data_IF_173916221318
#
_entry.id   IF_173916221318
#
_cell.length_a   1.000
_cell.length_b   1.000
_cell.length_c   1.000
_cell.angle_alpha   90.00
_cell.angle_beta   90.00
_cell.angle_gamma   90.00
#
_symmetry.space_group_name_H-M   'P 1'
#
loop_
_entity.id
_entity.type
_entity.pdbx_description
1 polymer ?
#
# COMPACT_ATOMS: atom_id res chain seq x y z
N UNK A 1 3.16 -41.20 13.64
CA UNK A 1 3.22 -39.91 14.65
C UNK A 1 4.08 -38.91 14.05
N UNK A 2 5.34 -39.18 13.38
CA UNK A 2 5.93 -38.38 12.81
C UNK A 2 4.81 -37.00 11.73
N UNK A 3 4.35 -37.74 11.01
CA UNK A 3 2.99 -36.85 9.89
C UNK A 3 2.23 -35.95 10.56
N UNK A 4 1.46 -36.87 11.60
CA UNK A 4 0.89 -35.93 11.89
C UNK A 4 0.81 -34.92 13.07
N UNK A 5 2.51 -35.04 13.82
CA UNK A 5 2.81 -33.46 14.10
C UNK A 5 3.06 -32.15 13.37
N UNK A 6 3.42 -33.21 12.08
CA UNK A 6 4.16 -31.95 10.83
C UNK A 6 2.64 -31.38 10.17
N UNK A 7 1.49 -31.86 10.29
CA UNK A 7 0.30 -31.58 9.98
C UNK A 7 -0.45 -30.31 11.05
N UNK A 8 0.06 -30.99 12.12
CA UNK A 8 -0.36 -29.60 13.23
C UNK A 8 -0.03 -28.32 13.26
N UNK A 9 1.61 -28.38 13.04
CA UNK A 9 2.65 -27.60 13.06
C UNK A 9 1.91 -26.65 11.93
N UNK A 10 1.57 -27.28 10.62
CA UNK A 10 1.57 -26.39 9.43
C UNK A 10 0.12 -26.01 10.16
N UNK A 11 -0.87 -26.78 10.33
CA UNK A 11 -2.41 -25.89 10.83
C UNK A 11 -2.38 -24.88 11.22
N UNK A 12 -1.30 -24.93 12.42
CA UNK A 12 -1.06 -23.96 13.49
C UNK A 12 -0.40 -22.76 12.91
N UNK A 13 0.03 -22.93 11.89
CA UNK A 13 0.98 -21.59 11.18
C UNK A 13 -0.31 -20.89 9.97
N UNK A 14 -0.90 -21.64 9.60
CA UNK A 14 -1.84 -21.20 8.63
C UNK A 14 -3.36 -20.44 9.76
N UNK A 15 -3.34 -20.78 10.84
CA UNK A 15 -4.35 -20.14 11.53
C UNK A 15 -3.80 -18.21 11.76
N UNK A 16 -2.67 -18.72 12.00
CA UNK A 16 -1.66 -17.49 12.62
C UNK A 16 -1.91 -16.07 11.68
N UNK A 17 -1.92 -16.90 10.24
CA UNK A 17 -2.18 -16.49 8.71
C UNK A 17 -3.48 -15.48 8.77
N UNK A 18 -4.20 -16.21 9.57
CA UNK A 18 -5.97 -15.69 8.94
C UNK A 18 -6.48 -14.75 10.10
N UNK A 19 -5.63 -14.26 10.98
CA UNK A 19 -5.80 -13.51 12.12
C UNK A 19 -6.09 -12.27 11.28
N UNK A 20 -7.43 -11.33 11.35
CA UNK A 20 -6.99 -9.94 10.90
C UNK A 20 -6.12 -8.93 12.09
N UNK A 21 -5.39 -7.91 11.32
CA UNK A 21 -4.39 -6.94 12.21
C UNK A 21 -5.85 -5.88 12.28
N UNK A 22 -5.24 -5.68 13.60
CA UNK A 22 -5.54 -4.25 14.01
C UNK A 22 -5.79 -3.04 13.59
N UNK A 23 -7.11 -2.40 13.66
CA UNK A 23 -7.29 -1.01 13.42
C UNK A 23 -6.03 -0.12 13.49
N UNK A 24 -5.43 0.63 13.03
CA UNK A 24 -3.93 1.75 13.23
C UNK A 24 -4.39 2.31 12.84
N UNK A 25 -4.68 3.90 13.66
CA UNK A 25 -4.77 4.93 13.48
C UNK A 25 -3.75 5.94 12.64
N UNK A 26 -2.36 5.71 13.13
CA UNK A 26 -1.55 6.29 12.48
C UNK A 26 -1.08 5.86 10.83
N UNK A 27 -1.53 4.37 10.67
CA UNK A 27 -1.66 4.02 9.34
C UNK A 27 -2.74 4.44 8.47
N UNK A 28 -3.70 4.48 8.78
CA UNK A 28 -4.86 4.89 8.32
C UNK A 28 -5.14 6.38 7.69
N UNK A 29 -4.38 7.24 8.99
CA UNK A 29 -3.98 8.52 8.56
C UNK A 29 -3.19 9.05 7.23
N UNK A 30 -2.24 7.89 7.54
CA UNK A 30 -1.23 8.00 6.57
C UNK A 30 -2.08 7.84 5.12
N UNK A 31 -2.50 6.59 5.05
CA UNK A 31 -3.43 6.23 3.65
C UNK A 31 -3.86 7.12 3.31
N UNK A 32 -4.37 8.19 4.12
CA UNK A 32 -5.72 9.42 3.82
C UNK A 32 -4.70 10.42 3.15
N UNK A 33 -3.60 10.67 3.87
CA UNK A 33 -2.64 11.49 3.03
C UNK A 33 -2.00 11.40 1.45
N UNK A 34 -1.46 9.56 1.29
CA UNK A 34 -1.41 9.69 0.25
C UNK A 34 -2.67 9.44 -0.55
N UNK A 35 -4.16 9.31 -0.78
CA UNK A 35 -4.93 9.46 -0.92
C UNK A 35 -5.02 10.97 -1.74
N UNK A 36 -5.29 12.06 -0.50
CA UNK A 36 -5.16 13.21 -0.83
C UNK A 36 -4.03 13.90 -1.62
N UNK A 37 -2.61 13.43 -1.16
CA UNK A 37 -1.81 14.03 -2.27
C UNK A 37 -1.89 13.27 -4.19
N UNK A 38 -1.87 12.11 -4.23
CA UNK A 38 -2.24 11.74 -5.21
C UNK A 38 -3.73 12.26 -6.12
N UNK A 39 -4.59 12.60 -5.56
CA UNK A 39 -6.23 13.43 -6.11
C UNK A 39 -5.38 14.90 -6.52
N UNK A 40 -4.09 15.55 -6.05
CA UNK A 40 -3.51 16.61 -5.90
C UNK A 40 -2.33 16.82 -7.69
N UNK A 41 -1.78 15.55 -7.63
CA UNK A 41 -0.87 15.41 -8.81
C UNK A 41 -1.63 15.67 -10.12
N UNK A 42 -0.40 16.15 -10.91
CA UNK A 42 -0.71 15.78 -12.30
C UNK A 42 0.35 15.47 -13.42
N UNK A 43 0.14 15.10 -14.50
CA UNK A 43 1.01 14.21 -14.65
C UNK A 43 1.54 15.54 -15.71
N UNK A 44 1.08 16.56 -15.96
CA UNK A 44 1.92 17.66 -16.57
C UNK A 44 2.66 18.77 -15.66
N UNK A 45 2.55 18.51 -14.50
CA UNK A 45 3.13 19.38 -13.73
C UNK A 45 3.97 18.12 -12.63
N UNK A 46 5.33 18.08 -12.70
CA UNK A 46 5.62 16.73 -11.88
C UNK A 46 6.24 17.50 -10.83
N UNK A 47 6.47 18.76 -10.19
CA UNK A 47 7.04 19.63 -9.53
C UNK A 47 6.69 19.19 -8.42
N UNK A 48 5.57 18.85 -8.08
CA UNK A 48 4.86 18.90 -6.56
C UNK A 48 4.90 17.39 -6.50
N UNK A 49 5.55 16.18 -6.88
CA UNK A 49 5.46 14.90 -6.63
C UNK A 49 6.08 14.40 -5.77
N UNK A 50 7.07 14.83 -5.64
CA UNK A 50 7.99 14.54 -4.42
C UNK A 50 7.33 14.15 -2.87
N UNK A 51 6.78 15.38 -2.37
CA UNK A 51 6.30 15.20 -1.10
C UNK A 51 5.36 13.87 -1.26
N UNK A 52 4.69 13.54 -2.51
CA UNK A 52 3.52 12.61 -2.57
C UNK A 52 4.59 11.36 -2.18
N UNK A 53 5.38 11.15 -3.21
CA UNK A 53 6.17 10.10 -3.08
C UNK A 53 6.93 9.81 -1.59
N UNK A 54 7.02 10.78 -0.87
CA UNK A 54 7.66 10.76 0.79
C UNK A 54 6.46 10.36 1.26
N UNK A 55 5.22 10.07 1.03
CA UNK A 55 4.45 9.92 1.71
C UNK A 55 3.73 8.67 1.99
N UNK A 56 4.05 7.83 0.15
CA UNK A 56 3.90 6.58 -0.16
C UNK A 56 5.53 5.95 0.70
N UNK A 57 6.66 6.62 0.49
CA UNK A 57 7.57 6.03 1.17
C UNK A 57 7.31 5.60 2.77
N UNK A 58 6.92 6.45 3.24
CA UNK A 58 6.89 6.79 4.45
C UNK A 58 6.18 5.33 5.29
N UNK A 59 4.52 5.41 4.60
CA UNK A 59 3.46 4.34 4.78
C UNK A 59 3.56 3.10 4.31
N UNK A 60 4.70 2.99 3.58
CA UNK A 60 5.28 1.68 2.48
C UNK A 60 6.18 1.00 4.22
N UNK A 61 7.32 2.19 4.25
CA UNK A 61 7.93 1.92 5.20
C UNK A 61 7.42 1.17 7.32
N UNK A 62 6.55 1.77 7.13
CA UNK A 62 5.49 1.97 9.11
C UNK A 62 5.00 0.33 8.60
N UNK A 63 3.94 0.50 7.41
CA UNK A 63 3.21 -0.85 7.17
C UNK A 63 3.73 -1.96 7.20
N UNK A 64 5.18 -2.16 6.27
CA UNK A 64 6.08 -3.28 6.98
C UNK A 64 6.58 -3.34 8.09
N UNK A 65 7.17 -1.95 9.09
CA UNK A 65 7.64 -2.24 10.34
C UNK A 65 6.52 -3.31 11.53
N UNK A 66 4.64 -2.67 10.91
CA UNK A 66 3.78 -3.19 11.58
C UNK A 66 3.55 -4.84 11.09
N UNK A 67 4.12 -5.11 10.47
CA UNK A 67 4.05 -6.62 9.34
C UNK A 67 2.13 -6.83 8.61
N UNK A 68 1.89 -5.45 8.36
CA UNK A 68 0.88 -5.18 6.94
C UNK A 68 0.63 -5.95 5.99
N UNK A 69 -0.25 -6.79 5.92
CA UNK A 69 -0.30 -7.70 4.67
C UNK A 69 -0.52 -6.60 3.21
N UNK A 70 -0.70 -5.47 3.38
CA UNK A 70 -0.86 -4.62 2.05
C UNK A 70 0.35 -3.70 1.83
N UNK A 71 1.48 -3.92 2.69
CA UNK A 71 2.65 -3.32 2.88
C UNK A 71 3.69 -3.64 1.82
N UNK A 72 3.21 -4.38 0.89
CA UNK A 72 3.79 -4.74 -0.60
C UNK A 72 3.10 -3.77 -1.62
N UNK A 73 1.75 -3.71 -1.68
CA UNK A 73 1.22 -2.43 -2.56
C UNK A 73 2.04 -1.14 -2.39
N UNK A 74 2.32 -1.09 -0.94
CA UNK A 74 2.80 0.39 -1.21
C UNK A 74 3.86 0.27 -1.76
N UNK A 75 5.14 -0.72 -1.95
CA UNK A 75 6.18 -0.48 -2.55
C UNK A 75 5.82 -0.34 -3.79
N UNK A 76 4.50 -1.05 -4.73
CA UNK A 76 4.72 -1.27 -5.95
C UNK A 76 4.04 0.20 -6.52
N UNK A 77 3.46 0.67 -5.64
CA UNK A 77 2.75 1.77 -5.43
C UNK A 77 4.10 2.98 -6.02
N UNK A 78 4.81 3.08 -4.90
CA UNK A 78 6.34 3.67 -5.21
C UNK A 78 7.02 3.21 -6.30
N UNK A 79 7.11 2.15 -6.46
CA UNK A 79 8.03 2.08 -7.94
C UNK A 79 7.41 2.59 -8.69
N UNK A 80 6.01 2.29 -9.41
CA UNK A 80 5.28 2.66 -10.23
C UNK A 80 5.02 4.04 -10.92
N UNK A 81 5.10 4.79 -9.17
CA UNK A 81 4.57 6.67 -9.14
C UNK A 81 6.13 6.96 -9.65
N UNK A 82 7.05 6.58 -9.45
CA UNK A 82 8.49 6.89 -10.14
C UNK A 82 8.72 6.52 -11.17
N UNK A 83 8.26 5.60 -11.63
CA UNK A 83 8.12 5.37 -13.44
C UNK A 83 7.37 5.94 -13.99
N UNK A 84 5.97 6.89 -13.43
CA UNK A 84 5.01 7.86 -14.15
C UNK A 84 5.89 8.48 -14.35
N UNK A 85 6.93 9.18 -12.96
CA UNK A 85 7.60 10.71 -12.70
C UNK A 85 8.83 11.16 -13.88
N UNK A 86 9.15 9.72 -14.30
CA UNK A 86 10.31 10.04 -15.25
C UNK A 86 9.72 9.53 -16.80
N UNK A 87 8.31 9.14 -16.69
CA UNK A 87 7.92 9.03 -18.18
C UNK A 87 7.97 10.23 -18.83
N UNK A 88 8.53 10.28 -20.53
CA UNK A 88 7.78 11.04 -21.09
C UNK A 88 6.18 11.23 -21.64
N UNK A 89 6.08 10.16 -21.62
CA UNK A 89 4.61 9.59 -22.17
C UNK A 89 3.43 10.37 -21.17
N UNK A 90 2.35 10.90 -21.31
CA UNK A 90 1.10 11.45 -20.52
C UNK A 90 0.81 10.56 -20.50
N UNK A 91 0.03 9.93 -21.13
CA UNK A 91 -1.04 8.65 -21.49
C UNK A 91 -0.50 7.47 -20.30
N UNK A 92 0.70 7.05 -20.48
CA UNK A 92 1.49 6.14 -19.35
C UNK A 92 1.55 6.65 -17.85
N UNK A 93 1.24 8.45 -18.28
CA UNK A 93 1.27 8.60 -16.23
C UNK A 93 0.65 8.60 -15.74
N UNK A 94 -0.49 9.07 -16.75
CA UNK A 94 -2.37 9.35 -16.10
C UNK A 94 -2.66 7.62 -16.08
N UNK A 95 -2.33 6.86 -16.60
CA UNK A 95 -2.53 5.51 -16.23
C UNK A 95 -2.08 4.96 -14.54
N UNK A 96 -1.36 5.15 -14.73
CA UNK A 96 -0.19 5.09 -13.83
C UNK A 96 -0.95 5.63 -12.79
N UNK A 97 -0.96 6.60 -12.53
CA UNK A 97 -1.65 7.34 -11.45
C UNK A 97 -3.25 7.38 -11.02
N UNK A 98 -3.84 6.75 -12.10
CA UNK A 98 -5.27 6.22 -11.60
C UNK A 98 -5.48 4.63 -11.22
N UNK A 99 -4.17 4.08 -11.89
CA UNK A 99 -4.48 2.87 -10.87
C UNK A 99 -4.11 2.57 -9.56
N UNK A 100 -3.26 4.03 -9.13
CA UNK A 100 -2.45 3.74 -7.96
C UNK A 100 -3.55 4.63 -7.12
N UNK A 101 -4.46 5.62 -7.89
CA UNK A 101 -5.65 6.24 -6.88
C UNK A 101 -6.48 4.81 -6.61
N UNK A 102 -6.76 4.13 -7.19
CA UNK A 102 -7.60 2.67 -6.82
C UNK A 102 -6.91 2.24 -5.54
N UNK A 103 -5.89 1.39 -6.39
CA UNK A 103 -5.13 0.88 -5.51
C UNK A 103 -5.20 1.41 -3.28
N UNK A 104 -4.93 2.63 -3.28
CA UNK A 104 -5.44 3.40 -2.22
C UNK A 104 -6.70 3.28 -1.58
N UNK A 105 -7.42 3.61 -2.36
CA UNK A 105 -8.81 3.39 -2.32
C UNK A 105 -9.28 2.12 -1.43
N UNK A 106 -9.19 1.00 -2.65
CA UNK A 106 -9.32 -0.48 -2.11
C UNK A 106 -8.65 -0.61 -0.06
N UNK A 107 -7.19 -0.27 -0.16
CA UNK A 107 -6.49 -0.28 0.80
C UNK A 107 -7.36 0.23 2.42
N UNK A 108 -7.96 1.63 1.72
CA UNK A 108 -8.53 2.62 2.87
C UNK A 108 -10.12 1.54 3.24
N UNK A 109 -10.78 1.20 2.13
CA UNK A 109 -11.59 0.53 2.50
C UNK A 109 -11.90 -1.04 3.33
N UNK A 110 -10.59 -1.21 3.01
CA UNK A 110 -9.73 -2.85 3.88
C UNK A 110 -10.21 -2.30 5.09
N UNK A 111 -9.30 -0.88 5.15
CA UNK A 111 -8.38 -1.35 6.56
C UNK A 111 -9.91 -0.08 7.63
N UNK A 112 -10.79 0.66 6.61
CA UNK A 112 -12.23 0.97 7.30
C UNK A 112 -12.91 -0.37 8.22
N UNK A 113 -12.74 -1.51 7.78
CA UNK A 113 -13.05 -2.74 8.36
C UNK A 113 -12.56 -3.53 9.73
N UNK A 114 -11.34 -2.55 9.73
CA UNK A 114 -10.70 -3.56 11.08
C UNK A 114 -11.12 -2.70 12.62
N UNK A 115 -11.13 -3.61 13.18
CA UNK A 115 -11.67 -3.30 14.59
C UNK A 115 -10.16 -2.83 15.52
#
# INVERSE_FOLDING_TARGET
MKKLILVLAVALSGCAVIFPKPHDPVMFGQAIDVKVGLSKISCEDKSNWQPVLDKVETLKVYSTERGDPQSDSFGKMEEALKKAKDSKSNTFCESIVKLNRTRVDVTIDAWKGRK
#
